data_IF_856598499799
#
_entry.id   IF_856598499799
#
_cell.length_a   1.000
_cell.length_b   1.000
_cell.length_c   1.000
_cell.angle_alpha   90.00
_cell.angle_beta   90.00
_cell.angle_gamma   90.00
#
_symmetry.space_group_name_H-M   'P 1'
#
loop_
_entity.id
_entity.type
_entity.pdbx_description
1 polymer ?
#
# COMPACT_ATOMS: atom_id res chain seq x y z
N UNK A 1 -2.48 39.62 -5.75
CA UNK A 1 -2.98 38.43 -5.04
C UNK A 1 -2.72 37.27 -4.99
N UNK A 2 -1.40 36.80 -4.29
CA UNK A 2 -0.63 35.94 -4.25
C UNK A 2 -1.83 34.82 -3.52
N UNK A 3 -2.33 33.62 -4.69
CA UNK A 3 -2.91 32.78 -3.52
C UNK A 3 -2.14 31.70 -2.80
N UNK A 4 -2.68 31.34 -1.91
CA UNK A 4 -2.41 30.53 -0.85
C UNK A 4 -2.27 29.39 -1.04
N UNK A 5 -1.49 28.72 -1.94
CA UNK A 5 -1.13 27.15 -1.82
C UNK A 5 -1.31 26.25 -0.76
N UNK A 6 -2.41 25.83 -0.41
CA UNK A 6 -2.53 25.08 0.94
C UNK A 6 -1.67 23.77 0.76
N UNK A 7 -0.77 23.75 1.63
CA UNK A 7 0.41 22.29 1.58
C UNK A 7 -0.77 21.53 2.89
N UNK A 8 -1.24 20.84 1.81
CA UNK A 8 -1.99 19.30 2.37
C UNK A 8 -1.04 18.86 2.51
N UNK A 9 -0.72 18.34 4.24
CA UNK A 9 0.69 17.13 4.66
C UNK A 9 -0.33 16.24 4.78
N UNK A 10 0.28 15.42 3.95
CA UNK A 10 -0.01 13.91 4.58
C UNK A 10 0.70 13.17 4.93
N UNK A 11 0.83 12.54 6.05
CA UNK A 11 1.69 11.50 7.01
C UNK A 11 1.69 10.24 6.10
N UNK A 12 2.67 9.79 5.26
CA UNK A 12 2.20 8.10 4.75
C UNK A 12 3.13 7.42 5.45
N UNK A 13 2.49 6.35 5.76
CA UNK A 13 3.56 5.09 6.16
C UNK A 13 3.69 4.26 4.80
N UNK A 14 4.85 3.44 4.80
CA UNK A 14 5.12 2.84 3.78
C UNK A 14 5.29 1.38 4.20
N UNK A 15 4.15 0.65 3.69
CA UNK A 15 4.84 -0.88 3.13
C UNK A 15 5.03 -1.23 2.18
N UNK A 16 5.81 -2.37 2.65
CA UNK A 16 6.54 -3.13 1.29
C UNK A 16 5.22 -4.05 1.00
N UNK A 17 4.82 -4.43 -0.05
CA UNK A 17 3.76 -5.23 -0.49
C UNK A 17 4.11 -6.74 -0.26
N UNK A 18 5.30 -7.08 0.46
CA UNK A 18 6.03 -8.82 0.20
C UNK A 18 5.77 -9.04 1.51
N UNK A 19 5.26 -10.46 1.66
CA UNK A 19 5.20 -11.13 3.09
C UNK A 19 6.90 -11.62 3.50
N UNK A 20 6.67 -11.56 4.73
CA UNK A 20 8.04 -12.16 5.46
C UNK A 20 8.27 -13.24 4.98
N UNK A 21 8.65 -13.68 4.12
CA UNK A 21 9.72 -15.00 4.05
C UNK A 21 10.39 -14.75 4.70
N UNK A 22 10.74 -15.17 6.40
CA UNK A 22 12.21 -15.25 6.86
C UNK A 22 12.82 -16.61 5.88
N UNK A 23 13.85 -16.42 5.05
CA UNK A 23 14.91 -16.99 4.43
C UNK A 23 15.79 -16.22 4.69
N UNK A 24 16.91 -16.95 4.84
CA UNK A 24 18.33 -16.90 5.14
C UNK A 24 19.01 -15.91 3.99
N UNK A 25 19.10 -15.08 3.66
CA UNK A 25 19.67 -14.84 2.22
C UNK A 25 21.69 -15.26 2.25
N UNK A 26 21.61 -16.47 2.18
CA UNK A 26 23.34 -16.60 2.11
C UNK A 26 23.42 -17.15 0.47
N UNK A 27 24.29 -16.16 -0.07
CA UNK A 27 24.91 -16.79 -1.52
C UNK A 27 24.17 -16.33 -2.99
N UNK A 28 24.94 -15.41 -3.69
CA UNK A 28 24.88 -15.58 -5.33
C UNK A 28 25.09 -16.34 -5.50
N UNK A 29 23.71 -17.09 -6.35
CA UNK A 29 23.64 -17.78 -7.97
C UNK A 29 22.73 -17.41 -9.10
N UNK A 30 23.41 -16.92 -9.93
CA UNK A 30 22.61 -16.75 -11.20
C UNK A 30 21.79 -17.90 -11.58
N UNK A 31 20.70 -18.03 -11.11
CA UNK A 31 19.64 -18.72 -11.94
C UNK A 31 18.69 -17.94 -12.71
N UNK A 32 18.72 -18.13 -14.10
CA UNK A 32 18.27 -18.35 -15.05
C UNK A 32 16.97 -18.71 -14.83
N UNK A 33 15.55 -18.81 -14.13
CA UNK A 33 14.54 -19.00 -14.14
C UNK A 33 13.87 -18.34 -14.33
N UNK A 34 12.67 -18.04 -14.82
CA UNK A 34 11.66 -17.24 -14.82
C UNK A 34 10.74 -17.05 -14.17
N UNK A 35 10.64 -15.76 -13.11
CA UNK A 35 9.59 -15.99 -12.31
C UNK A 35 10.24 -14.25 -11.96
N UNK A 36 10.38 -13.40 -12.67
CA UNK A 36 9.85 -12.23 -11.94
C UNK A 36 8.82 -12.02 -11.89
N UNK A 37 8.87 -11.90 -10.89
CA UNK A 37 7.67 -11.47 -9.63
C UNK A 37 7.77 -9.86 -9.71
N UNK A 38 7.59 -9.12 -10.52
CA UNK A 38 7.57 -7.68 -9.97
C UNK A 38 7.47 -7.24 -8.33
N UNK A 39 7.88 -6.03 -8.04
CA UNK A 39 7.91 -5.95 -6.30
C UNK A 39 7.41 -4.44 -6.50
N UNK A 40 6.09 -4.86 -5.71
CA UNK A 40 5.64 -3.49 -5.46
C UNK A 40 5.43 -1.97 -4.51
N UNK A 41 5.61 -1.33 -4.32
CA UNK A 41 5.27 -0.64 -3.45
C UNK A 41 4.26 0.56 -3.15
N UNK A 42 3.50 0.85 -1.86
CA UNK A 42 2.29 1.32 -1.80
C UNK A 42 2.81 2.28 -0.63
N UNK A 43 2.41 3.55 -0.88
CA UNK A 43 2.41 4.64 0.35
C UNK A 43 1.33 4.55 0.34
N UNK A 44 0.68 4.75 2.13
CA UNK A 44 -1.09 4.67 2.58
C UNK A 44 -0.81 5.92 3.12
N UNK A 45 -1.62 7.55 2.31
CA UNK A 45 -1.31 8.42 2.96
C UNK A 45 -2.28 8.61 4.53
N UNK A 46 -1.74 8.82 5.41
CA UNK A 46 -2.84 9.08 6.59
C UNK A 46 -3.53 10.01 6.97
N UNK A 47 -4.76 10.06 7.34
CA UNK A 47 -5.62 11.81 7.80
C UNK A 47 -5.94 10.93 8.89
N UNK A 48 -5.68 11.75 10.41
CA UNK A 48 -5.89 11.63 11.38
C UNK A 48 -6.28 10.20 11.96
N UNK A 49 -4.75 9.34 11.37
CA UNK A 49 -4.12 7.88 11.71
C UNK A 49 -5.38 6.67 10.73
N UNK A 50 -6.30 7.40 9.84
CA UNK A 50 -6.85 6.49 8.96
C UNK A 50 -6.39 6.67 7.68
N UNK A 51 -6.34 5.41 6.88
CA UNK A 51 -5.99 5.57 5.06
C UNK A 51 -6.89 6.47 4.83
N UNK A 52 -6.24 7.61 3.58
CA UNK A 52 -7.00 8.80 3.11
C UNK A 52 -7.03 8.23 1.48
N UNK A 53 -5.52 8.19 1.08
CA UNK A 53 -4.72 7.95 0.13
C UNK A 53 -4.09 6.73 -0.08
N UNK A 54 -4.18 6.29 -1.00
CA UNK A 54 -2.73 5.13 -1.69
C UNK A 54 -1.85 5.64 -2.87
N UNK A 55 -0.56 5.16 -3.26
CA UNK A 55 0.33 5.08 -4.32
C UNK A 55 1.04 3.90 -4.43
N UNK A 56 0.86 3.24 -5.44
CA UNK A 56 1.20 2.27 -5.78
C UNK A 56 2.04 2.95 -6.99
N UNK A 57 2.87 1.55 -7.34
CA UNK A 57 4.01 1.79 -8.11
C UNK A 57 5.27 0.57 -8.01
N UNK A 58 5.68 0.23 -8.95
CA UNK A 58 6.64 -1.26 -8.90
C UNK A 58 8.34 -0.44 -8.28
N UNK A 59 8.58 -1.10 -7.27
CA UNK A 59 10.07 -1.38 -6.41
C UNK A 59 10.82 -1.54 -7.37
N UNK A 60 11.24 -0.57 -7.79
CA UNK A 60 12.75 -0.97 -9.43
C UNK A 60 13.35 0.07 -9.00
N UNK A 61 14.72 0.50 -9.48
CA UNK A 61 15.93 1.50 -9.40
C UNK A 61 15.67 1.79 -10.90
N UNK A 62 15.06 0.87 -11.79
CA UNK A 62 14.55 1.51 -13.28
C UNK A 62 13.69 2.34 -14.04
N UNK A 63 12.75 1.21 -13.39
CA UNK A 63 11.07 1.14 -13.88
C UNK A 63 10.50 2.02 -13.00
N UNK A 64 11.07 2.22 -11.24
CA UNK A 64 10.05 2.32 -10.46
C UNK A 64 10.92 3.13 -9.49
N UNK A 65 10.45 2.99 -7.98
CA UNK A 65 10.85 3.54 -6.85
C UNK A 65 11.76 3.12 -6.04
N UNK A 66 12.78 2.65 -5.62
CA UNK A 66 13.76 1.91 -5.03
C UNK A 66 13.87 2.51 -3.13
N UNK A 67 13.33 2.36 -2.47
CA UNK A 67 13.69 2.96 -0.65
C UNK A 67 14.54 2.23 0.17
N UNK A 68 15.20 2.75 0.49
CA UNK A 68 16.23 2.07 1.85
C UNK A 68 15.35 1.46 2.60
N UNK A 69 15.39 -0.14 3.25
CA UNK A 69 14.86 -0.66 3.65
C UNK A 69 14.77 -0.37 5.39
N UNK A 70 15.07 0.90 5.80
CA UNK A 70 14.71 1.87 7.04
C UNK A 70 13.88 2.71 6.80
N UNK A 71 13.39 2.66 6.06
CA UNK A 71 12.62 4.07 5.61
C UNK A 71 11.05 3.24 5.91
N UNK A 72 10.70 3.56 6.87
CA UNK A 72 9.01 2.97 7.31
C UNK A 72 8.03 4.33 7.15
N UNK A 73 8.61 5.40 7.17
CA UNK A 73 7.39 6.62 6.85
C UNK A 73 8.01 7.78 6.16
N UNK A 74 7.54 8.62 5.84
CA UNK A 74 7.58 10.20 5.01
C UNK A 74 6.05 10.75 5.19
N UNK A 75 6.32 11.98 4.13
CA UNK A 75 4.85 13.10 3.92
C UNK A 75 5.13 13.06 2.48
N UNK A 76 3.51 12.73 1.93
CA UNK A 76 3.51 13.24 0.29
C UNK A 76 3.56 14.66 0.20
N UNK A 77 4.36 14.72 -0.64
CA UNK A 77 4.34 16.68 -0.85
C UNK A 77 3.81 16.74 -2.89
N UNK A 78 2.21 17.51 -2.33
CA UNK A 78 1.86 17.89 -4.18
C UNK A 78 2.39 19.19 -4.54
N UNK A 79 2.44 19.11 -5.52
CA UNK A 79 3.23 20.38 -5.93
C UNK A 79 2.34 20.53 -8.07
N UNK A 80 2.63 22.21 -7.56
CA UNK A 80 1.73 22.48 -8.90
C UNK A 80 2.57 22.78 -10.00
N UNK A 81 2.55 22.26 -11.46
CA UNK A 81 3.05 23.26 -12.27
C UNK A 81 2.84 24.18 -13.12
N UNK A 82 3.32 25.34 -14.16
CA UNK A 82 2.77 26.13 -14.41
C UNK A 82 1.70 25.89 -15.24
N UNK A 83 1.75 24.71 -15.56
CA UNK A 83 0.17 24.64 -16.36
C UNK A 83 -0.67 23.78 -15.64
N UNK A 84 -0.67 24.03 -14.09
CA UNK A 84 -1.67 23.47 -12.88
C UNK A 84 -2.05 21.91 -12.89
N UNK A 85 -0.85 20.89 -13.27
CA UNK A 85 -0.86 19.50 -13.46
C UNK A 85 -0.32 19.33 -11.87
N UNK A 86 -0.62 18.32 -11.55
CA UNK A 86 -0.15 17.82 -10.08
C UNK A 86 0.90 16.93 -10.21
N UNK A 87 1.95 17.27 -9.46
CA UNK A 87 3.47 16.38 -9.00
C UNK A 87 3.10 16.00 -7.36
N UNK A 88 3.34 14.94 -7.38
CA UNK A 88 3.50 14.07 -5.76
C UNK A 88 5.03 13.90 -5.94
N UNK A 89 5.38 13.94 -4.92
CA UNK A 89 6.75 13.99 -4.10
C UNK A 89 6.82 13.13 -2.95
N UNK A 90 7.73 12.40 -2.78
CA UNK A 90 7.66 11.76 -1.19
C UNK A 90 9.33 11.92 -0.59
N UNK A 91 8.69 12.33 0.71
CA UNK A 91 9.90 13.43 1.52
C UNK A 91 9.98 12.19 2.68
N UNK A 92 11.37 11.86 3.26
CA UNK A 92 11.24 11.22 4.14
C UNK A 92 12.77 11.58 4.74
N UNK A 93 13.18 11.42 6.02
CA UNK A 93 14.34 10.96 6.82
C UNK A 93 15.19 9.89 6.52
N UNK A 94 16.26 10.03 6.35
CA UNK A 94 17.43 8.48 6.34
C UNK A 94 17.70 8.79 7.54
N UNK A 95 18.42 7.62 8.05
CA UNK A 95 19.26 6.76 9.34
C UNK A 95 19.99 8.19 9.64
N UNK A 96 20.22 9.22 8.84
CA UNK A 96 21.51 9.67 9.69
C UNK A 96 20.67 11.57 9.97
N UNK A 97 18.96 11.51 9.51
CA UNK A 97 18.13 12.40 10.15
C UNK A 97 18.31 13.18 8.79
N UNK A 98 18.84 13.30 7.74
CA UNK A 98 18.79 14.20 6.53
C UNK A 98 17.42 14.18 5.84
N UNK A 99 16.99 15.27 5.41
CA UNK A 99 15.55 15.17 4.58
C UNK A 99 16.16 14.56 3.21
N UNK A 100 15.45 13.80 2.58
CA UNK A 100 15.43 13.37 0.91
C UNK A 100 14.47 13.44 0.78
N UNK A 101 14.25 13.31 -0.35
CA UNK A 101 13.02 13.69 -1.40
C UNK A 101 13.37 12.49 -2.93
N UNK A 102 12.06 11.46 -3.03
CA UNK A 102 11.86 10.76 -3.75
C UNK A 102 10.91 11.92 -5.49
N UNK A 103 11.06 12.60 -5.91
CA UNK A 103 10.49 13.26 -6.79
C UNK A 103 9.48 12.68 -7.44
N UNK A 104 8.92 13.35 -8.41
CA UNK A 104 7.94 12.89 -9.11
C UNK A 104 7.47 11.33 -9.37
N UNK A 105 6.29 11.22 -8.28
CA UNK A 105 6.09 9.79 -8.08
C UNK A 105 4.45 9.56 -9.35
N UNK A 106 4.00 10.66 -9.71
CA UNK A 106 3.20 10.81 -10.93
C UNK A 106 3.84 10.39 -12.16
N UNK A 107 4.57 10.57 -12.25
CA UNK A 107 5.77 10.29 -13.44
C UNK A 107 6.68 8.54 -13.63
N UNK A 108 6.93 8.52 -11.98
CA UNK A 108 7.69 7.07 -12.04
C UNK A 108 6.77 5.97 -11.80
N UNK A 109 5.53 6.23 -11.83
CA UNK A 109 4.67 5.04 -11.75
C UNK A 109 4.04 4.76 -12.91
N UNK A 110 3.56 3.56 -12.95
CA UNK A 110 2.72 3.21 -14.38
C UNK A 110 1.52 3.81 -14.39
N UNK A 111 0.57 4.01 -15.43
CA UNK A 111 -0.49 5.66 -15.37
C UNK A 111 -1.51 4.10 -14.76
N UNK A 112 -1.93 2.85 -15.38
CA UNK A 112 -3.16 1.90 -15.13
C UNK A 112 -3.06 1.51 -13.59
N UNK A 113 -2.23 1.33 -12.90
CA UNK A 113 -1.88 1.17 -11.31
C UNK A 113 -1.89 2.73 -10.85
N UNK A 114 -1.94 3.61 -11.26
CA UNK A 114 -1.64 5.08 -11.35
C UNK A 114 -3.10 4.97 -10.85
N UNK A 115 -3.68 5.23 -12.10
CA UNK A 115 -5.22 5.30 -11.60
C UNK A 115 -5.88 4.44 -11.41
N UNK A 116 -5.91 3.15 -10.78
CA UNK A 116 -6.49 2.59 -9.73
C UNK A 116 -6.28 2.74 -8.42
N UNK A 117 -5.02 3.42 -8.22
CA UNK A 117 -4.55 3.96 -6.73
C UNK A 117 -5.43 5.40 -6.44
N UNK A 118 -6.55 6.13 -7.29
CA UNK A 118 -6.39 7.37 -7.52
C UNK A 118 -8.25 6.69 -6.86
N UNK A 119 -8.32 5.54 -7.73
CA UNK A 119 -10.03 5.18 -7.36
C UNK A 119 -10.03 4.62 -5.91
N UNK A 120 -9.48 4.22 -5.69
CA UNK A 120 -9.67 3.83 -4.30
C UNK A 120 -8.71 4.80 -3.14
N UNK A 121 -8.28 5.29 -3.54
CA UNK A 121 -7.89 6.77 -2.70
C UNK A 121 -9.48 7.59 -2.83
N UNK A 122 -10.19 7.54 -4.03
CA UNK A 122 -11.62 8.67 -4.03
C UNK A 122 -12.43 7.81 -2.97
N UNK A 123 -12.76 6.98 -2.57
CA UNK A 123 -13.57 5.93 -1.87
C UNK A 123 -13.31 6.20 -0.28
N UNK A 124 -11.66 6.32 -0.09
CA UNK A 124 -11.11 6.08 1.20
C UNK A 124 -10.94 7.68 1.60
N UNK A 125 -11.20 8.78 0.86
CA UNK A 125 -11.82 10.13 1.38
C UNK A 125 -12.88 10.53 1.33
N UNK A 126 -14.16 9.83 0.69
CA UNK A 126 -15.34 9.92 0.73
C UNK A 126 -15.77 8.48 2.07
N UNK A 127 -14.79 8.21 2.53
CA UNK A 127 -15.46 7.92 3.94
C UNK A 127 -15.78 6.04 4.20
N UNK A 128 -15.57 6.01 3.04
CA UNK A 128 -15.57 3.82 2.81
C UNK A 128 -15.02 3.48 4.07
N UNK A 129 -15.26 2.66 4.90
CA UNK A 129 -14.44 1.66 5.85
C UNK A 129 -13.34 0.77 5.53
N UNK A 130 -12.43 0.99 6.13
CA UNK A 130 -10.96 0.24 5.78
C UNK A 130 -11.17 -0.84 4.95
N UNK A 131 -12.11 -1.79 6.08
CA UNK A 131 -12.53 -3.02 5.47
C UNK A 131 -13.32 -3.34 4.16
N UNK A 132 -14.44 -2.48 4.10
CA UNK A 132 -15.40 -2.26 2.81
C UNK A 132 -14.05 -2.06 1.45
N UNK A 133 -13.20 -1.29 1.71
CA UNK A 133 -12.66 -0.87 0.53
C UNK A 133 -11.74 -2.41 0.07
N UNK A 134 -11.11 -2.70 1.46
CA UNK A 134 -10.43 -3.76 1.05
C UNK A 134 -11.21 -5.15 0.22
N UNK A 135 -12.58 -5.25 0.90
CA UNK A 135 -13.88 -6.25 0.15
C UNK A 135 -13.94 -5.88 -1.62
N UNK A 136 -13.97 -4.65 -1.58
CA UNK A 136 -13.92 -3.51 -3.05
C UNK A 136 -12.89 -4.31 -3.36
N UNK A 137 -11.47 -4.05 -2.91
CA UNK A 137 -10.59 -4.49 -3.84
C UNK A 137 -10.65 -6.33 -4.20
N UNK A 138 -10.98 -6.83 -2.90
CA UNK A 138 -10.33 -8.15 -3.50
C UNK A 138 -11.38 -8.93 -4.32
N UNK A 139 -12.70 -7.77 -4.49
CA UNK A 139 -13.81 -8.27 -5.60
C UNK A 139 -13.42 -8.25 -6.83
N UNK A 140 -12.28 -7.16 -7.30
CA UNK A 140 -11.88 -7.15 -8.38
C UNK A 140 -11.23 -8.45 -9.41
N UNK A 141 -12.04 -9.03 -10.07
CA UNK A 141 -10.95 -10.00 -11.09
C UNK A 141 -10.82 -9.21 -12.47
N UNK A 142 -9.07 -9.91 -12.56
CA UNK A 142 -8.34 -9.13 -13.40
C UNK A 142 -8.08 -10.62 -14.33
N UNK A 143 -7.98 -10.58 -15.61
CA UNK A 143 -7.25 -11.51 -16.35
C UNK A 143 -5.68 -11.70 -16.71
N UNK A 144 -4.80 -10.73 -15.69
CA UNK A 144 -3.53 -10.18 -15.74
C UNK A 144 -3.10 -10.80 -14.42
N UNK A 145 -1.85 -11.39 -14.40
CA UNK A 145 -1.12 -12.09 -12.98
C UNK A 145 -0.80 -11.05 -12.26
N UNK A 146 0.30 -9.75 -13.27
CA UNK A 146 0.84 -8.68 -12.47
C UNK A 146 -0.12 -8.11 -11.99
N UNK A 147 -1.78 -7.80 -12.31
CA UNK A 147 -2.52 -6.99 -11.87
C UNK A 147 -3.34 -7.70 -10.55
N UNK A 148 -3.15 -8.82 -10.30
CA UNK A 148 -3.81 -9.71 -9.48
C UNK A 148 -2.77 -9.80 -8.26
N UNK A 149 -1.52 -9.51 -8.53
CA UNK A 149 -0.09 -9.35 -7.73
C UNK A 149 -0.44 -8.11 -6.82
N UNK A 150 -0.23 -7.21 -7.76
CA UNK A 150 -0.65 -5.73 -7.18
C UNK A 150 -1.52 -5.48 -6.39
N UNK A 151 -2.83 -6.22 -6.99
CA UNK A 151 -4.20 -6.35 -5.76
C UNK A 151 -4.09 -6.70 -5.03
N UNK A 152 -3.71 -7.86 -4.78
CA UNK A 152 -2.89 -8.45 -3.26
C UNK A 152 -2.12 -8.27 -2.69
N UNK A 153 -1.21 -7.24 -3.13
CA UNK A 153 -0.53 -6.38 -2.34
C UNK A 153 -0.83 -5.53 -1.84
N UNK A 154 -2.31 -4.71 -2.74
CA UNK A 154 -2.83 -3.25 -1.87
C UNK A 154 -3.81 -3.94 -0.82
N UNK A 155 -4.35 -4.96 -0.81
CA UNK A 155 -5.48 -5.55 -0.11
C UNK A 155 -4.16 -5.70 1.25
N UNK A 156 -2.79 -6.43 1.41
CA UNK A 156 -2.49 -6.58 3.10
C UNK A 156 -2.02 -5.18 3.06
N UNK A 157 -1.35 -4.08 2.39
CA UNK A 157 -1.26 -2.71 2.61
C UNK A 157 -2.42 -2.50 3.97
N UNK A 158 -3.49 -2.16 3.26
CA UNK A 158 -4.80 -1.59 3.60
C UNK A 158 -5.59 -2.29 4.77
N UNK A 159 -5.52 -3.89 5.00
CA UNK A 159 -5.64 -4.56 6.31
C UNK A 159 -5.37 -4.25 7.75
N UNK A 160 -3.61 -3.76 7.61
CA UNK A 160 -3.04 -3.53 8.76
C UNK A 160 -3.48 -2.26 9.27
N UNK A 161 -4.76 -1.75 8.50
CA UNK A 161 -5.45 -0.33 9.13
C UNK A 161 -7.03 -0.73 9.76
N UNK A 162 -7.44 -1.86 9.49
CA UNK A 162 -8.21 -2.26 9.76
C UNK A 162 -8.47 -2.12 11.60
N UNK A 163 -9.70 -1.40 12.28
CA UNK A 163 -9.68 -1.65 13.46
C UNK A 163 -9.60 -3.19 13.94
N UNK A 164 -8.73 -3.44 15.01
CA UNK A 164 -8.94 -4.71 15.66
C UNK A 164 -10.69 -5.35 16.26
N UNK A 165 -10.90 -6.31 16.23
CA UNK A 165 -12.09 -7.07 16.45
C UNK A 165 -13.56 -6.52 15.06
N UNK A 166 -12.81 -5.65 14.13
CA UNK A 166 -13.76 -5.67 12.93
C UNK A 166 -14.70 -7.45 12.38
N UNK A 167 -15.58 -7.25 12.56
CA UNK A 167 -16.31 -8.83 11.99
C UNK A 167 -15.60 -8.63 10.45
N UNK A 168 -15.24 -10.13 9.75
CA UNK A 168 -15.11 -10.26 8.22
C UNK A 168 -16.30 -11.24 7.71
N UNK A 169 -16.76 -9.66 7.08
CA UNK A 169 -18.12 -10.19 6.42
C UNK A 169 -18.02 -11.03 5.41
N UNK A 170 -18.76 -12.35 5.87
CA UNK A 170 -18.91 -13.33 5.04
C UNK A 170 -17.72 -14.12 5.49
N UNK A 171 -16.89 -14.13 6.00
CA UNK A 171 -15.62 -14.70 6.17
C UNK A 171 -15.94 -15.61 7.43
N UNK A 172 -16.11 -17.13 7.13
CA UNK A 172 -16.05 -18.14 8.04
C UNK A 172 -14.83 -18.80 9.00
N UNK A 173 -13.84 -19.24 9.93
CA UNK A 173 -13.14 -20.25 10.20
C UNK A 173 -13.49 -21.41 9.59
N UNK A 174 -11.99 -21.87 8.97
CA UNK A 174 -12.46 -23.06 8.13
C UNK A 174 -12.19 -24.16 8.87
N UNK A 175 -11.60 -24.08 10.26
CA UNK A 175 -11.39 -24.88 11.55
C UNK A 175 -12.69 -25.30 12.20
N UNK A 176 -13.37 -23.91 12.36
CA UNK A 176 -14.91 -24.26 13.23
C UNK A 176 -15.94 -23.99 12.88
N UNK A 177 -16.09 -23.18 11.62
CA UNK A 177 -17.35 -22.36 11.00
C UNK A 177 -17.94 -21.22 11.62
N UNK A 178 -16.87 -20.74 13.02
CA UNK A 178 -17.40 -19.70 13.78
C UNK A 178 -17.19 -18.60 12.92
N UNK A 179 -17.63 -17.02 13.21
CA UNK A 179 -17.37 -15.50 12.44
C UNK A 179 -15.92 -15.62 13.06
N UNK A 180 -14.86 -15.12 11.80
CA UNK A 180 -13.49 -14.16 11.76
C UNK A 180 -13.45 -12.93 12.46
N UNK A 181 -12.82 -12.65 12.62
CA UNK A 181 -12.49 -10.71 13.40
C UNK A 181 -11.18 -10.64 12.94
N UNK A 182 -10.85 -9.41 12.40
CA UNK A 182 -9.27 -8.60 11.86
C UNK A 182 -8.34 -8.67 13.66
N UNK A 183 -7.46 -8.70 13.46
CA UNK A 183 -6.38 -8.33 14.56
C UNK A 183 -5.09 -8.03 13.85
N UNK A 184 -4.31 -6.79 14.07
CA UNK A 184 -3.32 -6.73 12.92
C UNK A 184 -3.10 -7.06 11.72
N UNK A 185 -4.60 -6.92 10.63
CA UNK A 185 -4.38 -7.42 9.70
C UNK A 185 -4.36 -9.15 9.44
N UNK A 186 -4.65 -9.66 9.80
CA UNK A 186 -4.34 -11.00 10.37
C UNK A 186 -6.61 -11.49 10.26
N UNK A 187 -6.03 -12.66 9.81
CA UNK A 187 -8.08 -12.80 9.96
C UNK A 187 -7.83 -14.17 11.41
N UNK A 188 -8.81 -13.59 12.80
CA UNK A 188 -8.49 -14.41 13.93
C UNK A 188 -9.91 -14.70 13.77
N UNK A 189 -9.92 -16.35 14.55
CA UNK A 189 -10.97 -16.79 15.01
C UNK A 189 -11.25 -16.83 16.54
N UNK A 190 -12.15 -16.14 17.25
CA UNK A 190 -12.25 -15.50 18.74
C UNK A 190 -12.41 -17.77 19.40
N UNK A 191 -13.34 -18.29 18.62
CA UNK A 191 -13.82 -19.52 19.14
C UNK A 191 -12.60 -20.36 19.11
N UNK A 192 -11.62 -20.74 18.36
CA UNK A 192 -10.76 -22.08 18.26
C UNK A 192 -9.39 -21.56 18.32
N UNK A 193 -9.00 -19.81 17.87
CA UNK A 193 -7.67 -19.67 18.00
C UNK A 193 -6.93 -19.51 16.76
N UNK A 194 -7.96 -19.86 15.42
CA UNK A 194 -7.23 -20.53 14.42
C UNK A 194 -6.82 -18.79 14.11
N UNK A 195 -5.58 -18.64 13.38
CA UNK A 195 -5.09 -17.14 12.40
C UNK A 195 -4.93 -17.81 10.81
N UNK A 196 -5.42 -16.80 10.28
CA UNK A 196 -4.63 -16.80 8.37
C UNK A 196 -4.21 -15.25 8.38
N UNK A 197 -3.26 -15.30 8.28
CA UNK A 197 -2.64 -13.56 7.53
C UNK A 197 -2.35 -14.18 6.11
N UNK A 198 -2.70 -13.39 4.92
CA UNK A 198 -2.63 -13.16 3.90
C UNK A 198 -1.42 -12.35 3.39
#
# INVERSE_FOLDING_TARGET
>A
MAAHASKQLIRCRWSSLFGKNKGNISSLAPLTGENNKEKWIAFIGLYNGRPYEIFTGIADDEEGIMLPKAVTSGKIVKHYDAEGNSRYDFQFQNKRGFKTTVEGLSYKFDKEYWNYAKLISGVLRHGMPVHQAVELVASMEFDNENINTWKNGVERALKKYIPNGTEATGEKCENCGSPVVYQEGCLICKTCGTSKCG
#
